data_IF_061265421570
#
_entry.id   IF_061265421570
#
_cell.length_a   1.000
_cell.length_b   1.000
_cell.length_c   1.000
_cell.angle_alpha   90.00
_cell.angle_beta   90.00
_cell.angle_gamma   90.00
#
_symmetry.space_group_name_H-M   'P 1'
#
loop_
_entity.id
_entity.type
_entity.pdbx_description
1 polymer ?
#
# COMPACT_ATOMS: atom_id res chain seq x y z
N UNK A 1 -5.97 -11.22 67.78
CA UNK A 1 -6.61 -12.09 67.32
C UNK A 1 -6.58 -11.21 65.59
N UNK A 2 -5.78 -11.67 64.56
CA UNK A 2 -5.72 -11.69 63.54
C UNK A 2 -7.01 -11.97 62.50
N UNK A 3 -8.02 -11.05 61.93
CA UNK A 3 -9.15 -12.02 61.45
C UNK A 3 -8.92 -12.99 60.14
N UNK A 4 -9.29 -13.87 60.41
CA UNK A 4 -8.95 -14.83 58.87
C UNK A 4 -9.48 -14.23 57.74
N UNK A 5 -10.40 -13.45 58.00
CA UNK A 5 -11.36 -12.50 57.07
C UNK A 5 -10.64 -11.52 55.84
N UNK A 6 -8.97 -11.08 56.04
CA UNK A 6 -8.32 -10.07 55.55
C UNK A 6 -7.68 -11.21 54.61
N UNK A 7 -7.11 -12.23 55.10
CA UNK A 7 -6.42 -13.47 54.30
C UNK A 7 -7.17 -14.05 52.94
N UNK A 8 -8.19 -13.93 53.10
CA UNK A 8 -9.20 -14.12 52.15
C UNK A 8 -9.46 -13.28 51.32
N UNK A 9 -9.30 -12.07 51.63
CA UNK A 9 -9.47 -10.66 50.55
C UNK A 9 -8.51 -10.63 49.86
N UNK A 10 -7.44 -10.62 50.31
CA UNK A 10 -5.88 -10.63 49.32
C UNK A 10 -5.84 -11.73 48.60
N UNK A 11 -6.43 -12.68 48.65
CA UNK A 11 -5.95 -14.08 47.54
C UNK A 11 -7.19 -14.41 46.16
N UNK A 12 -8.37 -13.35 46.55
CA UNK A 12 -9.45 -13.17 45.53
C UNK A 12 -8.27 -12.42 45.10
N UNK A 13 -7.66 -11.51 45.16
CA UNK A 13 -7.03 -10.21 44.54
C UNK A 13 -6.02 -10.47 43.45
N UNK A 14 -5.46 -11.99 43.80
CA UNK A 14 -4.42 -12.37 42.88
C UNK A 14 -4.78 -13.50 41.84
N UNK A 15 -5.94 -13.63 42.26
CA UNK A 15 -6.77 -14.38 40.94
C UNK A 15 -7.40 -13.19 39.58
N UNK A 16 -6.98 -12.36 39.67
CA UNK A 16 -7.90 -10.93 38.95
C UNK A 16 -6.49 -10.73 37.73
N UNK A 17 -6.06 -11.85 37.35
CA UNK A 17 -4.83 -12.27 36.18
C UNK A 17 -5.64 -12.07 35.23
N UNK A 18 -6.00 -11.73 34.04
CA UNK A 18 -6.54 -11.71 33.07
C UNK A 18 -5.81 -12.91 32.35
N UNK A 19 -6.34 -13.54 31.74
CA UNK A 19 -5.52 -14.75 30.94
C UNK A 19 -4.33 -14.05 29.68
N UNK A 20 -3.62 -14.24 29.57
CA UNK A 20 -2.95 -13.35 28.61
C UNK A 20 -3.43 -13.82 26.93
N UNK A 21 -4.28 -13.20 26.63
CA UNK A 21 -5.06 -13.20 25.37
C UNK A 21 -3.87 -14.20 24.36
N UNK A 22 -4.43 -15.47 24.50
CA UNK A 22 -3.63 -16.01 23.33
C UNK A 22 -3.54 -15.27 22.02
N UNK A 23 -2.33 -15.12 21.55
CA UNK A 23 -1.52 -14.41 20.49
C UNK A 23 -1.90 -15.68 19.09
N UNK A 24 -2.41 -16.62 19.48
CA UNK A 24 -2.76 -17.64 18.29
C UNK A 24 -4.12 -17.15 17.60
N UNK A 25 -4.42 -16.01 17.34
CA UNK A 25 -5.59 -15.34 16.51
C UNK A 25 -4.49 -14.29 15.52
N UNK A 26 -3.15 -14.60 15.43
CA UNK A 26 -2.39 -13.68 14.40
C UNK A 26 -3.58 -14.63 13.09
N UNK A 27 -4.37 -13.85 12.11
CA UNK A 27 -4.69 -14.00 11.02
C UNK A 27 -3.51 -14.62 10.48
N UNK A 28 -3.97 -16.08 9.35
CA UNK A 28 -3.45 -16.92 9.07
C UNK A 28 -2.29 -16.13 7.87
N UNK A 29 -1.39 -16.29 7.62
CA UNK A 29 -0.77 -14.98 6.83
C UNK A 29 -1.25 -15.81 5.01
N UNK A 30 -2.19 -15.38 4.62
CA UNK A 30 -2.73 -15.50 3.59
C UNK A 30 -2.03 -15.28 2.81
N UNK A 31 -1.68 -16.56 1.74
CA UNK A 31 -0.69 -16.57 0.74
C UNK A 31 -1.39 -14.99 -0.19
N UNK A 32 -0.32 -13.86 -0.50
CA UNK A 32 -0.73 -12.81 -0.89
C UNK A 32 0.39 -12.84 -2.55
N UNK A 33 -1.03 -11.73 -3.12
CA UNK A 33 -0.56 -11.17 -4.98
C UNK A 33 0.54 -9.97 -4.33
N UNK A 34 1.56 -9.99 -5.00
CA UNK A 34 1.99 -8.74 -4.86
C UNK A 34 2.28 -7.99 -6.48
N UNK A 35 1.88 -6.85 -6.33
CA UNK A 35 2.06 -6.12 -7.68
C UNK A 35 3.66 -5.26 -7.49
N UNK A 36 3.90 -5.80 -8.76
CA UNK A 36 5.24 -5.10 -9.15
C UNK A 36 6.10 -5.82 -7.77
N UNK A 37 7.83 -5.44 -7.87
CA UNK A 37 8.82 -5.76 -7.02
C UNK A 37 8.49 -5.00 -5.46
N UNK A 38 8.08 -4.23 -5.22
CA UNK A 38 7.92 -3.30 -3.89
C UNK A 38 6.11 -3.51 -3.20
N UNK A 39 5.04 -4.32 -3.98
CA UNK A 39 3.99 -3.77 -3.70
C UNK A 39 3.40 -2.46 -4.39
N UNK A 40 3.92 -1.88 -5.08
CA UNK A 40 3.29 -0.60 -5.62
C UNK A 40 2.04 -0.90 -6.52
N UNK A 41 1.06 0.34 -6.32
CA UNK A 41 -0.28 -0.01 -7.18
C UNK A 41 -0.41 0.99 -7.99
N UNK A 42 0.88 1.87 -8.46
CA UNK A 42 0.61 3.04 -9.30
C UNK A 42 2.07 2.80 -10.07
N UNK A 43 2.01 2.94 -11.74
CA UNK A 43 2.89 2.21 -12.34
C UNK A 43 2.93 3.29 -13.75
N UNK A 44 4.46 3.56 -14.54
CA UNK A 44 4.17 4.62 -15.49
C UNK A 44 3.86 3.90 -16.48
N UNK A 45 3.07 4.63 -17.65
CA UNK A 45 2.77 4.21 -18.87
C UNK A 45 4.31 3.83 -19.44
N UNK A 46 3.56 2.52 -20.04
CA UNK A 46 4.59 1.49 -21.15
C UNK A 46 5.79 1.14 -19.94
N UNK A 47 5.62 1.10 -18.33
CA UNK A 47 6.23 0.37 -18.00
C UNK A 47 6.27 -0.81 -17.92
N UNK A 48 7.32 -1.82 -18.01
CA UNK A 48 6.93 -3.15 -17.23
C UNK A 48 6.78 -3.64 -16.06
N UNK A 49 5.54 -4.20 -15.81
CA UNK A 49 4.67 -4.31 -14.61
C UNK A 49 4.79 -6.23 -14.17
N UNK A 50 5.80 -6.26 -13.24
CA UNK A 50 5.72 -7.59 -12.81
C UNK A 50 4.91 -8.14 -11.96
N UNK A 51 3.98 -9.36 -11.69
CA UNK A 51 3.13 -9.82 -10.53
C UNK A 51 3.92 -11.06 -10.14
N UNK A 52 4.20 -11.14 -8.55
CA UNK A 52 4.82 -11.84 -8.00
C UNK A 52 3.59 -12.35 -7.02
N UNK A 53 3.87 -13.90 -6.85
CA UNK A 53 2.46 -14.75 -5.54
C UNK A 53 3.85 -15.42 -4.49
N UNK A 54 3.66 -14.63 -3.36
CA UNK A 54 4.14 -15.17 -2.02
C UNK A 54 3.07 -15.64 -1.26
N UNK A 55 3.66 -16.94 -0.76
CA UNK A 55 2.96 -17.97 0.28
C UNK A 55 3.20 -17.68 1.64
N UNK A 56 2.42 -17.99 2.55
CA UNK A 56 2.23 -17.64 3.99
C UNK A 56 3.68 -17.71 4.40
N UNK A 57 4.83 -18.64 4.33
CA UNK A 57 6.48 -18.69 4.66
C UNK A 57 7.03 -18.23 4.05
N UNK A 58 6.57 -16.83 2.87
CA UNK A 58 7.38 -16.21 2.46
C UNK A 58 8.01 -16.67 0.87
N UNK A 59 7.76 -17.89 0.59
CA UNK A 59 8.45 -18.40 -0.66
C UNK A 59 8.04 -18.03 -1.64
N UNK A 60 8.48 -18.01 -3.15
CA UNK A 60 8.03 -16.92 -4.13
C UNK A 60 7.44 -18.41 -4.90
N UNK A 61 6.13 -18.36 -5.10
CA UNK A 61 5.18 -19.47 -5.94
C UNK A 61 4.57 -19.07 -7.32
N UNK A 62 5.51 -17.86 -7.95
CA UNK A 62 5.13 -17.08 -9.07
C UNK A 62 5.03 -18.36 -10.49
N UNK A 63 5.55 -19.27 -10.22
CA UNK A 63 5.73 -20.21 -11.12
C UNK A 63 4.70 -21.38 -11.49
N UNK A 64 3.91 -21.17 -10.30
CA UNK A 64 2.89 -21.92 -10.27
C UNK A 64 1.73 -21.10 -10.00
N UNK A 65 1.74 -20.35 -10.59
CA UNK A 65 0.49 -19.15 -10.68
C UNK A 65 0.34 -18.58 -11.87
N UNK A 66 -1.30 -18.61 -11.97
CA UNK A 66 -1.69 -17.87 -13.18
C UNK A 66 -2.14 -16.67 -13.05
N UNK A 67 -1.91 -15.16 -13.49
CA UNK A 67 -2.95 -14.50 -13.26
C UNK A 67 -3.79 -13.64 -14.17
N UNK A 68 -4.52 -12.96 -14.10
CA UNK A 68 -5.80 -12.44 -14.78
C UNK A 68 -5.69 -11.30 -14.25
N UNK A 69 -5.60 -10.26 -15.15
CA UNK A 69 -5.81 -8.58 -15.77
C UNK A 69 -7.55 -8.89 -15.96
N UNK A 70 -8.32 -7.46 -16.11
CA UNK A 70 -9.09 -7.08 -16.41
C UNK A 70 -10.24 -8.29 -16.84
N UNK A 71 -10.46 -9.45 -15.83
CA UNK A 71 -10.79 -10.46 -16.25
C UNK A 71 -10.33 -11.45 -17.69
N UNK A 72 -9.03 -11.26 -17.71
CA UNK A 72 -8.26 -11.79 -19.01
C UNK A 72 -6.66 -12.47 -18.38
N UNK A 73 -6.79 -14.08 -18.77
CA UNK A 73 -5.60 -14.46 -18.73
C UNK A 73 -4.18 -13.73 -19.21
N UNK A 74 -2.85 -13.33 -18.53
CA UNK A 74 -2.14 -13.19 -19.39
C UNK A 74 -1.11 -14.20 -19.23
N UNK A 75 -0.19 -14.14 -20.54
CA UNK A 75 0.63 -15.26 -20.75
C UNK A 75 2.04 -14.67 -19.64
N UNK A 76 2.50 -15.46 -18.60
CA UNK A 76 3.28 -15.02 -17.65
C UNK A 76 3.31 -14.42 -16.89
N UNK A 77 3.89 -13.49 -15.89
CA UNK A 77 3.59 -12.60 -14.53
C UNK A 77 3.79 -11.47 -15.07
N UNK A 78 4.04 -10.64 -15.88
CA UNK A 78 4.31 -9.63 -16.74
C UNK A 78 3.78 -8.89 -17.72
N UNK A 79 2.68 -7.50 -17.68
CA UNK A 79 2.05 -6.87 -18.61
C UNK A 79 2.68 -5.46 -18.52
N UNK A 80 2.67 -4.63 -19.81
CA UNK A 80 3.10 -3.75 -20.10
C UNK A 80 1.15 -2.37 -20.38
N UNK A 81 1.20 -1.31 -19.93
CA UNK A 81 -0.15 -0.59 -20.92
C UNK A 81 0.64 1.13 -21.46
N UNK A 82 -0.11 1.29 -22.59
CA UNK A 82 0.18 2.46 -23.46
C UNK A 82 -0.70 3.60 -23.25
N UNK A 83 -1.75 3.33 -22.21
CA UNK A 83 -2.91 3.99 -22.10
C UNK A 83 -3.01 4.49 -20.01
N UNK A 84 -3.36 5.80 -20.09
CA UNK A 84 -3.71 5.57 -18.19
C UNK A 84 -4.67 5.00 -18.07
N UNK A 85 -5.32 4.09 -16.95
CA UNK A 85 -6.60 4.19 -16.35
C UNK A 85 -5.99 2.79 -15.08
N UNK A 86 -7.21 2.68 -14.66
CA UNK A 86 -7.18 1.67 -13.38
C UNK A 86 -7.26 0.30 -13.97
N UNK A 87 -6.57 -0.81 -13.69
CA UNK A 87 -6.60 -2.48 -13.77
C UNK A 87 -7.08 -3.07 -12.68
N UNK A 88 -7.10 -4.57 -12.87
CA UNK A 88 -7.69 -5.05 -11.65
C UNK A 88 -6.47 -6.52 -11.69
N UNK A 89 -6.10 -6.93 -11.01
CA UNK A 89 -5.34 -8.37 -10.99
C UNK A 89 -5.80 -9.44 -9.70
N UNK A 90 -5.94 -10.34 -10.72
CA UNK A 90 -6.28 -11.57 -9.50
C UNK A 90 -5.07 -12.83 -9.68
N UNK A 91 -4.75 -13.36 -8.96
CA UNK A 91 -3.98 -14.74 -9.24
C UNK A 91 -4.90 -16.23 -8.77
N UNK A 92 -4.62 -17.15 -9.38
CA UNK A 92 -4.99 -18.62 -9.17
C UNK A 92 -3.70 -19.15 -9.11
N UNK A 93 -3.02 -19.84 -7.87
CA UNK A 93 -2.45 -20.77 -7.80
C UNK A 93 -2.71 -22.16 -6.65
N UNK A 94 -2.20 -23.07 -7.13
CA UNK A 94 -2.42 -24.06 -6.35
C UNK A 94 -1.16 -24.96 -5.54
N UNK A 95 -1.87 -25.24 -4.05
CA UNK A 95 -0.68 -25.73 -3.36
C UNK A 95 -1.61 -27.41 -2.79
N UNK A 96 -0.61 -28.49 -3.17
CA UNK A 96 -1.40 -29.58 -2.44
C UNK A 96 -2.56 -30.35 -3.29
N UNK A 97 -2.08 -30.11 -4.58
CA UNK A 97 -3.54 -29.78 -5.17
C UNK A 97 -4.91 -29.52 -5.64
N UNK A 98 -5.01 -28.62 -4.65
CA UNK A 98 -6.26 -27.74 -4.59
C UNK A 98 -5.81 -25.87 -5.01
N UNK A 99 -6.76 -25.57 -5.10
CA UNK A 99 -6.36 -24.57 -6.44
C UNK A 99 -7.25 -23.79 -5.71
N UNK A 100 -6.95 -21.90 -5.24
CA UNK A 100 -6.81 -21.09 -5.11
C UNK A 100 -7.14 -19.49 -5.52
N UNK A 101 -7.84 -18.85 -5.41
CA UNK A 101 -7.82 -17.96 -5.88
C UNK A 101 -7.24 -16.07 -4.58
N UNK A 102 -6.76 -15.29 -5.59
CA UNK A 102 -6.80 -14.47 -4.80
C UNK A 102 -7.77 -13.04 -4.58
N UNK A 103 -8.34 -12.22 -3.94
CA UNK A 103 -8.71 -11.32 -3.90
C UNK A 103 -8.42 -10.26 -5.10
N UNK A 104 -9.37 -9.32 -5.83
CA UNK A 104 -9.11 -8.51 -6.50
C UNK A 104 -8.04 -7.11 -5.87
N UNK A 105 -6.96 -7.26 -6.86
CA UNK A 105 -6.63 -5.94 -6.45
C UNK A 105 -6.29 -5.07 -7.59
N UNK A 106 -6.73 -3.49 -7.60
CA UNK A 106 -6.18 -2.21 -8.43
C UNK A 106 -5.31 -2.02 -8.29
N UNK A 107 -4.37 -1.68 -9.49
CA UNK A 107 -3.44 -0.82 -10.08
C UNK A 107 -4.08 0.06 -10.80
N UNK A 108 -3.18 1.30 -10.74
CA UNK A 108 -3.10 2.44 -12.09
C UNK A 108 -2.10 2.77 -12.59
N UNK A 109 -1.98 2.74 -14.02
CA UNK A 109 -1.32 3.27 -15.07
C UNK A 109 -1.10 5.18 -15.14
N UNK A 110 -0.58 5.40 -14.70
CA UNK A 110 -0.54 7.10 -14.28
C UNK A 110 0.77 7.45 -15.24
N UNK A 111 0.54 9.14 -15.77
CA UNK A 111 1.64 9.60 -16.73
C UNK A 111 2.14 10.94 -15.82
N UNK A 112 3.49 10.43 -15.38
CA UNK A 112 4.35 11.44 -15.09
C UNK A 112 4.03 13.02 -15.27
N UNK A 113 3.65 13.80 -14.28
CA UNK A 113 3.66 15.28 -14.55
C UNK A 113 4.50 15.77 -14.07
N UNK A 114 5.30 16.89 -14.96
CA UNK A 114 6.19 17.26 -14.62
C UNK A 114 6.30 18.94 -13.48
N UNK A 115 6.10 19.22 -12.47
CA UNK A 115 5.73 20.06 -11.66
C UNK A 115 7.21 21.07 -11.58
N UNK A 116 7.19 22.47 -11.57
CA UNK A 116 7.81 23.04 -11.05
C UNK A 116 7.66 23.82 -9.65
N UNK A 117 8.41 23.38 -9.03
CA UNK A 117 8.78 23.94 -7.59
C UNK A 117 9.01 25.83 -7.61
N UNK A 118 8.09 26.92 -7.40
CA UNK A 118 8.85 27.99 -6.90
C UNK A 118 9.18 28.31 -5.57
N UNK A 119 9.95 28.32 -5.09
CA UNK A 119 10.05 29.22 -3.62
C UNK A 119 10.42 30.53 -3.63
N UNK A 120 9.59 31.33 -3.09
CA UNK A 120 9.98 32.72 -3.04
C UNK A 120 10.30 33.04 -1.22
N UNK A 121 11.15 33.55 -0.99
CA UNK A 121 12.27 33.76 0.21
C UNK A 121 11.83 35.08 0.37
N UNK A 122 10.61 35.76 1.23
CA UNK A 122 10.28 36.85 1.35
C UNK A 122 10.23 37.38 2.99
N UNK A 123 10.45 38.66 3.48
CA UNK A 123 10.15 39.52 4.53
C UNK A 123 9.70 40.28 4.46
N UNK A 124 8.74 41.17 5.69
CA UNK A 124 8.05 42.51 5.93
C UNK A 124 8.76 43.23 5.85
N UNK A 125 10.46 43.26 5.59
CA UNK A 125 11.25 44.19 5.14
C UNK A 125 12.11 44.48 3.45
N UNK A 126 11.15 43.48 2.99
CA UNK A 126 11.77 43.06 1.26
C UNK A 126 10.94 43.81 0.50
N UNK A 127 10.95 45.38 0.00
CA UNK A 127 10.67 46.35 -0.85
C UNK A 127 10.10 45.83 -2.02
N UNK A 128 11.00 44.34 -2.71
CA UNK A 128 10.70 44.14 -3.54
C UNK A 128 10.06 43.03 -4.04
N UNK A 129 9.36 42.25 -2.80
CA UNK A 129 9.04 40.54 -2.48
C UNK A 129 7.42 40.77 -2.83
N UNK A 130 6.50 42.41 -3.11
CA UNK A 130 5.41 41.81 -3.76
C UNK A 130 5.21 42.07 -4.99
N UNK A 131 6.25 42.34 -5.81
CA UNK A 131 6.11 42.67 -7.09
C UNK A 131 6.41 40.97 -7.95
N UNK A 132 7.25 40.25 -6.70
CA UNK A 132 7.36 38.56 -7.17
C UNK A 132 6.71 38.08 -6.59
N UNK A 133 6.08 37.85 -5.69
CA UNK A 133 4.64 37.31 -5.15
C UNK A 133 3.42 37.42 -6.53
N UNK A 134 3.14 38.40 -6.71
CA UNK A 134 1.95 38.57 -7.79
C UNK A 134 2.98 38.13 -9.32
N UNK A 135 3.62 37.97 -9.58
CA UNK A 135 4.31 37.35 -10.78
C UNK A 135 4.38 35.77 -10.80
N UNK A 136 4.16 35.06 -9.76
CA UNK A 136 4.35 34.24 -9.26
C UNK A 136 2.59 33.55 -9.11
N UNK A 137 1.70 34.11 -8.95
CA UNK A 137 0.42 34.05 -8.64
C UNK A 137 -0.18 34.36 -10.35
N UNK A 138 0.44 35.12 -11.04
CA UNK A 138 -0.21 35.09 -12.13
C UNK A 138 0.49 33.91 -13.13
N UNK A 139 1.80 33.45 -13.02
CA UNK A 139 2.36 32.32 -13.47
C UNK A 139 0.97 31.22 -13.83
N UNK A 140 0.52 30.95 -12.02
CA UNK A 140 -0.08 29.77 -11.38
C UNK A 140 -1.02 29.63 -12.31
N UNK A 141 -1.94 31.04 -12.84
CA UNK A 141 -2.75 31.10 -13.85
C UNK A 141 -2.90 30.54 -15.24
N UNK A 142 -1.93 30.96 -15.19
CA UNK A 142 -1.29 30.22 -16.88
C UNK A 142 -0.85 28.96 -17.15
N UNK A 143 -0.80 28.55 -16.26
CA UNK A 143 0.47 26.88 -15.92
C UNK A 143 0.28 26.26 -14.53
N UNK A 144 -1.14 25.18 -14.83
CA UNK A 144 -1.22 24.01 -13.99
C UNK A 144 -0.11 23.36 -13.42
N UNK A 145 0.81 23.15 -13.58
CA UNK A 145 1.99 22.48 -13.40
C UNK A 145 2.97 23.62 -12.31
N UNK A 146 2.54 24.20 -11.51
CA UNK A 146 3.44 25.28 -10.99
C UNK A 146 2.99 25.07 -9.52
N UNK A 147 4.18 24.49 -8.23
CA UNK A 147 3.79 25.22 -7.02
C UNK A 147 4.60 25.68 -6.40
N UNK A 148 3.81 26.42 -5.57
CA UNK A 148 3.97 27.69 -4.48
C UNK A 148 3.96 27.54 -3.09
#
# INVERSE_FOLDING_TARGET
MRSPLLYTLIFILIYSCSKPESFSDLPVQQNSLIPGLNGETSYLKDQLISFNMIDSEGNNITSNTSFTVDNQLINGNTISYDEIGSHNVSANYTIDSQNYNTDLIVFNIVEPINKVIVEDYTGTWCGYCPPVAHAIYELKEVYDNIIS
#
